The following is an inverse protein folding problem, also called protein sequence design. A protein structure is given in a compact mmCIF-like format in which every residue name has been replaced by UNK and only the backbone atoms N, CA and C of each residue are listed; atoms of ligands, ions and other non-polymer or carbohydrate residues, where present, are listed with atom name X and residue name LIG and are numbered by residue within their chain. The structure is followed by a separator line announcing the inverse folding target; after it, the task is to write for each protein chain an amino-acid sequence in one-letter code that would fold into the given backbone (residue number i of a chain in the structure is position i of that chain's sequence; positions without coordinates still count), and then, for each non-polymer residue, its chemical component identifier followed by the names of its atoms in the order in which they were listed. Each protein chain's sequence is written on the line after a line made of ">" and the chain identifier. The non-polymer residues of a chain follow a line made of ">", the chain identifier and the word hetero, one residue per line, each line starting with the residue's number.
data_IF_644844557613
#
_entry.id   IF_644844557613
#
_cell.length_a   1.000
_cell.length_b   1.000
_cell.length_c   1.000
_cell.angle_alpha   90.00
_cell.angle_beta   90.00
_cell.angle_gamma   90.00
#
_symmetry.space_group_name_H-M   'P 1'
#
loop_
_entity.id
_entity.type
_entity.pdbx_description
1 polymer ?
#
# COMPACT_ATOMS: atom_id res chain seq x y z
N UNK A 1 3.51 -6.98 84.67
CA UNK A 1 4.72 -5.86 84.32
C UNK A 1 4.84 -7.16 83.05
N UNK A 2 4.80 -6.93 82.04
CA UNK A 2 5.99 -7.42 80.69
C UNK A 2 4.54 -6.37 79.47
N UNK A 3 4.41 -5.64 79.22
CA UNK A 3 4.10 -5.62 77.10
C UNK A 3 4.79 -4.09 77.19
N UNK A 4 5.37 -4.06 75.92
CA UNK A 4 5.94 -3.21 74.58
C UNK A 4 6.98 -3.89 74.01
N UNK A 5 7.02 -4.90 72.95
CA UNK A 5 8.10 -4.55 71.57
C UNK A 5 7.81 -5.81 70.73
N UNK A 6 6.59 -4.83 70.08
CA UNK A 6 6.38 -5.26 68.70
C UNK A 6 5.73 -4.84 68.10
N UNK A 7 6.11 -3.33 67.57
CA UNK A 7 5.39 -2.16 66.34
C UNK A 7 6.41 -1.57 65.56
N UNK A 8 7.56 -1.73 65.48
CA UNK A 8 8.58 -1.36 64.54
C UNK A 8 9.04 -2.06 63.25
N UNK A 9 8.74 -3.02 63.17
CA UNK A 9 9.28 -3.52 62.18
C UNK A 9 8.55 -3.98 60.38
N UNK A 10 7.11 -2.79 60.57
CA UNK A 10 6.45 -3.54 59.58
C UNK A 10 6.29 -2.35 58.35
N UNK A 11 6.73 -0.78 59.24
CA UNK A 11 6.98 0.02 58.16
C UNK A 11 7.98 0.23 57.18
N UNK A 12 8.74 -0.51 57.36
CA UNK A 12 10.13 -0.17 56.57
C UNK A 12 10.02 -1.06 55.08
N UNK A 13 9.03 -2.10 55.07
CA UNK A 13 9.01 -2.80 53.91
C UNK A 13 8.13 -2.21 52.47
N UNK A 14 6.81 -1.50 53.00
CA UNK A 14 6.37 -0.75 52.36
C UNK A 14 6.53 0.20 51.33
N UNK A 15 7.80 0.88 51.36
CA UNK A 15 7.80 1.78 50.72
C UNK A 15 9.22 1.69 49.67
N UNK A 16 9.66 0.99 49.66
CA UNK A 16 10.66 0.35 48.79
C UNK A 16 10.29 -0.32 47.68
N UNK A 17 8.78 -1.73 47.93
CA UNK A 17 8.12 -1.97 46.66
C UNK A 17 7.48 -0.88 45.76
N UNK A 18 6.97 0.17 46.56
CA UNK A 18 6.53 1.36 46.02
C UNK A 18 6.98 1.77 44.96
N UNK A 19 8.60 2.27 45.12
CA UNK A 19 9.38 2.83 44.73
C UNK A 19 9.95 2.31 43.52
N UNK A 20 9.86 1.09 43.42
CA UNK A 20 10.39 -0.06 42.58
C UNK A 20 9.66 -0.12 41.66
N UNK A 21 7.95 0.05 41.90
CA UNK A 21 7.01 -0.03 40.78
C UNK A 21 6.81 1.09 40.02
N UNK A 22 7.00 2.61 40.67
CA UNK A 22 7.08 3.80 40.01
C UNK A 22 7.74 3.88 38.94
N UNK A 23 9.90 3.58 39.21
CA UNK A 23 10.59 3.19 38.11
C UNK A 23 10.45 2.63 37.14
N UNK A 24 9.07 1.13 37.20
CA UNK A 24 9.09 0.51 36.08
C UNK A 24 8.03 1.45 35.32
N UNK A 25 7.28 1.62 35.64
CA UNK A 25 6.26 2.56 34.77
C UNK A 25 7.30 3.57 34.10
N UNK A 26 7.76 4.47 34.58
CA UNK A 26 8.59 5.06 34.00
C UNK A 26 9.39 4.59 32.63
N UNK A 27 10.04 4.10 33.14
CA UNK A 27 10.76 3.12 31.88
C UNK A 27 10.09 2.37 30.75
N UNK A 28 8.46 2.10 31.21
CA UNK A 28 7.84 1.80 29.54
C UNK A 28 7.33 3.07 29.06
N UNK A 29 7.10 4.29 29.39
CA UNK A 29 6.88 5.41 28.62
C UNK A 29 7.72 5.97 27.97
N UNK A 30 9.19 5.96 28.46
CA UNK A 30 9.58 5.98 27.47
C UNK A 30 10.36 5.64 26.01
N UNK A 31 9.83 4.52 26.31
CA UNK A 31 10.33 3.32 25.34
C UNK A 31 9.04 3.73 23.98
N UNK A 32 7.80 4.33 24.37
CA UNK A 32 6.61 4.64 23.35
C UNK A 32 6.67 5.98 22.69
N UNK A 33 7.95 6.30 23.17
CA UNK A 33 8.08 8.01 22.75
C UNK A 33 8.90 8.58 21.56
N UNK A 34 9.68 6.98 20.93
CA UNK A 34 10.41 7.10 19.88
C UNK A 34 9.89 6.88 18.47
N UNK A 35 8.70 6.65 18.12
CA UNK A 35 8.07 6.41 17.42
C UNK A 35 7.31 7.40 16.20
N UNK A 36 8.00 8.64 16.20
CA UNK A 36 7.48 9.54 15.32
C UNK A 36 8.37 10.57 14.84
N UNK A 37 9.36 9.56 14.25
CA UNK A 37 10.13 9.95 12.54
C UNK A 37 9.76 9.09 11.73
N UNK A 38 8.68 9.79 10.75
CA UNK A 38 8.73 8.93 9.41
C UNK A 38 10.16 8.19 8.72
N UNK A 39 9.80 7.03 8.25
CA UNK A 39 10.80 6.30 8.07
C UNK A 39 11.63 6.83 7.31
N UNK A 40 10.49 7.45 5.98
CA UNK A 40 10.92 8.04 4.71
C UNK A 40 10.14 9.23 4.43
N UNK A 41 11.34 10.03 4.88
CA UNK A 41 10.68 11.86 5.27
C UNK A 41 10.91 12.19 4.24
N UNK A 42 11.57 12.20 3.18
CA UNK A 42 11.32 12.61 1.58
C UNK A 42 11.46 11.58 0.61
N UNK A 43 11.80 11.88 -0.34
CA UNK A 43 12.28 11.29 -2.03
C UNK A 43 13.95 11.01 -2.14
N UNK A 44 14.29 9.26 -2.01
CA UNK A 44 15.66 8.71 -1.97
C UNK A 44 16.53 9.23 -3.47
N UNK A 45 17.17 8.89 -3.78
CA UNK A 45 17.86 8.80 -4.73
C UNK A 45 17.27 8.36 -6.07
N UNK A 46 17.42 8.78 -7.06
CA UNK A 46 15.98 8.20 -8.11
C UNK A 46 16.57 6.73 -8.40
N UNK A 47 18.08 5.97 -8.37
CA UNK A 47 18.31 4.84 -8.63
C UNK A 47 17.80 3.92 -8.00
N UNK A 48 17.45 4.47 -6.31
CA UNK A 48 17.01 3.17 -5.33
C UNK A 48 15.75 3.05 -6.15
N UNK A 49 14.89 3.72 -7.15
CA UNK A 49 13.44 3.64 -7.46
C UNK A 49 13.48 2.80 -8.52
N UNK A 50 14.61 2.55 -9.38
CA UNK A 50 14.49 1.76 -10.78
C UNK A 50 15.39 0.30 -10.51
N UNK A 51 14.48 -0.10 -11.27
CA UNK A 51 15.50 -1.31 -11.47
C UNK A 51 15.95 -1.58 -12.90
N UNK A 52 16.77 -2.83 -12.92
CA UNK A 52 17.26 -3.72 -14.13
C UNK A 52 15.82 -4.17 -15.05
N UNK A 53 16.17 -3.50 -16.63
CA UNK A 53 14.96 -3.32 -17.06
C UNK A 53 14.11 -4.99 -17.34
N UNK A 54 14.66 -6.24 -17.84
CA UNK A 54 14.61 -7.04 -17.69
C UNK A 54 13.79 -7.80 -16.27
N UNK A 55 14.00 -7.50 -15.47
CA UNK A 55 13.84 -7.78 -14.26
C UNK A 55 12.33 -7.08 -13.93
N UNK A 56 12.29 -5.47 -14.14
CA UNK A 56 11.29 -5.10 -14.11
C UNK A 56 10.21 -5.56 -15.38
N UNK A 57 10.21 -5.89 -16.43
CA UNK A 57 9.50 -6.58 -17.49
C UNK A 57 8.67 -7.99 -16.43
N UNK A 58 9.66 -8.37 -16.02
CA UNK A 58 9.55 -9.91 -15.85
C UNK A 58 8.50 -9.12 -13.91
N UNK A 59 8.59 -9.02 -13.13
CA UNK A 59 8.41 -8.12 -12.35
C UNK A 59 6.47 -7.99 -12.59
N UNK A 60 6.42 -7.00 -13.33
CA UNK A 60 5.24 -6.66 -14.01
C UNK A 60 4.36 -7.68 -14.61
N UNK A 61 4.74 -8.70 -15.27
CA UNK A 61 4.17 -9.71 -15.70
C UNK A 61 3.25 -10.53 -14.70
N UNK A 62 4.20 -10.40 -13.71
CA UNK A 62 3.94 -11.65 -12.67
C UNK A 62 2.50 -10.88 -11.69
N UNK A 63 1.94 -9.78 -12.58
CA UNK A 63 0.78 -9.17 -11.49
C UNK A 63 -0.32 -9.71 -11.61
N UNK A 64 -0.24 -10.32 -13.22
CA UNK A 64 -1.51 -11.27 -13.67
C UNK A 64 -1.21 -12.49 -14.19
N UNK A 65 -2.22 -13.63 -14.52
CA UNK A 65 -1.93 -14.93 -15.14
C UNK A 65 -1.22 -14.86 -16.56
N UNK A 66 -0.37 -15.55 -16.79
CA UNK A 66 0.01 -15.75 -17.87
C UNK A 66 -0.72 -15.62 -19.02
N UNK A 67 -2.22 -16.30 -19.24
CA UNK A 67 -3.10 -16.01 -20.28
C UNK A 67 -3.46 -14.22 -20.50
N UNK A 68 -3.01 -13.47 -19.51
CA UNK A 68 -3.32 -12.11 -19.80
C UNK A 68 -2.07 -11.69 -19.94
N UNK A 69 -1.40 -11.89 -19.16
CA UNK A 69 0.27 -10.74 -18.87
C UNK A 69 1.22 -11.16 -20.21
N UNK A 70 1.07 -12.24 -20.60
CA UNK A 70 1.80 -12.36 -21.71
C UNK A 70 1.61 -11.71 -22.90
N UNK A 71 0.58 -11.28 -23.48
CA UNK A 71 -0.18 -10.26 -24.53
C UNK A 71 -0.15 -8.71 -23.90
N UNK A 72 -0.03 -8.52 -22.77
CA UNK A 72 -0.02 -6.89 -22.47
C UNK A 72 0.78 -6.25 -22.65
N UNK A 73 0.44 -4.60 -22.61
CA UNK A 73 1.49 -3.77 -23.19
C UNK A 73 2.45 -3.49 -21.80
N UNK A 74 4.21 -3.75 -21.30
CA UNK A 74 4.58 -3.80 -20.27
C UNK A 74 5.05 -2.33 -20.70
N UNK A 75 4.87 -1.75 -19.52
CA UNK A 75 6.16 0.02 -18.96
C UNK A 75 6.50 -0.54 -17.59
N UNK A 76 7.76 0.22 -17.90
CA UNK A 76 9.01 0.32 -16.92
C UNK A 76 9.37 1.69 -16.70
N UNK A 77 9.86 2.03 -15.31
CA UNK A 77 10.28 3.09 -15.14
C UNK A 77 11.56 3.45 -15.23
N UNK A 78 11.73 4.73 -16.37
CA UNK A 78 13.21 4.55 -16.54
C UNK A 78 13.40 6.30 -15.72
N UNK A 79 14.63 7.02 -16.54
CA UNK A 79 14.96 8.00 -15.31
C UNK A 79 13.94 9.54 -15.86
N UNK A 80 13.01 9.60 -17.17
CA UNK A 80 12.07 10.37 -17.65
C UNK A 80 10.69 10.47 -16.85
N UNK A 81 10.46 8.94 -16.67
CA UNK A 81 8.98 8.27 -16.07
C UNK A 81 8.97 7.09 -16.57
N UNK A 82 7.66 6.67 -16.78
CA UNK A 82 7.64 5.23 -17.22
C UNK A 82 7.34 5.11 -18.95
N UNK A 83 8.07 4.14 -19.21
CA UNK A 83 8.33 4.13 -20.75
C UNK A 83 7.39 2.16 -21.33
N UNK A 84 7.10 2.39 -22.26
CA UNK A 84 6.60 1.27 -23.05
C UNK A 84 8.18 0.30 -23.54
N UNK A 85 8.19 -0.74 -22.51
CA UNK A 85 9.15 -1.81 -22.46
C UNK A 85 8.92 -2.63 -23.91
N UNK A 86 7.26 -2.95 -23.23
CA UNK A 86 7.07 -4.58 -24.98
C UNK A 86 5.24 -3.73 -25.09
N UNK A 87 5.58 -4.00 -26.25
CA UNK A 87 3.88 -3.60 -26.59
C UNK A 87 2.84 -4.65 -26.56
N UNK A 88 1.88 -4.58 -26.05
CA UNK A 88 0.72 -5.41 -26.30
C UNK A 88 -0.12 -5.65 -27.11
N UNK A 89 -0.93 -6.27 -27.29
CA UNK A 89 -1.73 -6.96 -28.39
C UNK A 89 -3.47 -6.86 -27.62
N UNK A 90 -3.58 -7.33 -26.41
CA UNK A 90 -4.97 -7.60 -25.63
C UNK A 90 -5.66 -6.06 -25.18
N UNK A 91 -4.61 -5.22 -24.53
CA UNK A 91 -5.47 -4.06 -24.27
C UNK A 91 -4.88 -3.77 -22.72
N UNK A 92 -4.59 -4.85 -22.04
CA UNK A 92 -3.87 -4.17 -20.74
C UNK A 92 -2.82 -3.90 -20.84
N UNK A 93 -2.43 -3.15 -19.48
CA UNK A 93 -0.78 -2.98 -19.15
C UNK A 93 -0.33 -3.21 -18.10
N UNK A 94 0.42 -3.78 -18.00
CA UNK A 94 1.28 -4.60 -16.97
C UNK A 94 2.43 -3.22 -16.42
N UNK A 95 3.10 -2.69 -15.10
CA UNK A 95 3.73 -2.12 -14.42
C UNK A 95 4.13 -2.12 -13.26
N UNK A 96 5.09 -1.75 -13.04
CA UNK A 96 5.56 -2.06 -11.78
C UNK A 96 5.32 -0.62 -11.18
N UNK A 97 4.20 -0.44 -9.52
CA UNK A 97 4.18 0.97 -9.19
C UNK A 97 4.86 1.09 -8.22
N UNK A 98 5.46 2.40 -7.85
CA UNK A 98 6.09 2.98 -6.83
C UNK A 98 5.22 3.25 -5.72
N UNK A 99 6.28 3.98 -4.51
CA UNK A 99 5.66 4.44 -3.41
C UNK A 99 4.70 5.23 -3.35
N UNK A 100 4.82 6.08 -4.52
CA UNK A 100 3.96 7.66 -4.71
C UNK A 100 2.95 7.70 -5.42
N UNK A 101 2.18 5.96 -6.02
CA UNK A 101 1.62 6.01 -6.24
C UNK A 101 0.12 5.57 -4.76
N UNK A 102 0.54 5.11 -3.97
CA UNK A 102 -0.15 5.47 -2.55
C UNK A 102 -0.82 6.11 -2.38
N UNK A 103 -1.79 6.27 -0.99
CA UNK A 103 -2.46 7.33 -0.62
C UNK A 103 -1.24 8.53 -0.37
N UNK A 104 -1.56 9.81 -0.62
CA UNK A 104 -0.50 10.97 0.09
C UNK A 104 -0.08 10.85 1.45
N UNK A 105 -0.71 10.46 2.34
CA UNK A 105 -0.65 10.64 3.52
C UNK A 105 0.22 9.15 4.05
N UNK A 106 0.37 8.79 2.68
CA UNK A 106 0.91 6.71 3.88
C UNK A 106 2.64 7.25 4.10
N UNK A 107 2.86 6.59 5.26
CA UNK A 107 4.03 6.33 5.68
C UNK A 107 4.98 6.13 4.99
N UNK A 108 4.90 5.41 3.82
CA UNK A 108 5.65 4.41 2.75
C UNK A 108 5.90 5.24 1.75
N UNK A 109 4.84 6.10 1.47
CA UNK A 109 5.08 7.57 0.35
C UNK A 109 6.70 7.47 -0.50
N UNK A 110 7.60 7.27 0.64
CA UNK A 110 9.14 7.92 0.20
C UNK A 110 9.41 6.74 -0.07
N UNK A 111 8.97 5.35 0.13
CA UNK A 111 10.03 4.19 0.50
C UNK A 111 10.26 3.41 -0.96
N UNK A 112 11.56 3.34 -0.68
CA UNK A 112 12.27 3.57 -2.17
C UNK A 112 11.99 1.52 -2.60
N UNK A 113 11.53 1.02 -1.51
CA UNK A 113 12.00 -0.18 -1.77
C UNK A 113 10.29 -0.79 -2.60
N UNK A 114 9.24 -0.26 -2.14
CA UNK A 114 8.51 -0.78 -2.81
C UNK A 114 8.10 -1.58 -3.98
N UNK A 115 7.80 -2.13 -4.77
CA UNK A 115 7.46 -2.96 -5.61
C UNK A 115 5.82 -3.27 -5.71
N UNK A 116 5.24 -2.56 -6.26
CA UNK A 116 3.82 -3.11 -6.37
C UNK A 116 3.43 -3.66 -8.00
N UNK A 117 3.92 -4.47 -8.50
CA UNK A 117 3.71 -5.07 -9.48
C UNK A 117 2.14 -5.22 -9.82
N UNK A 118 1.48 -4.46 -10.62
CA UNK A 118 -0.12 -4.36 -10.68
C UNK A 118 -0.44 -4.49 -12.44
N UNK A 119 -1.53 -5.48 -13.42
CA UNK A 119 -2.00 -5.05 -14.89
C UNK A 119 -3.08 -4.53 -14.24
N UNK A 120 -3.32 -3.82 -15.23
CA UNK A 120 -4.42 -2.91 -15.57
C UNK A 120 -5.53 -3.41 -16.32
N UNK A 121 -6.81 -3.84 -16.68
CA UNK A 121 -7.56 -4.08 -17.75
C UNK A 121 -7.96 -2.62 -18.77
N UNK A 122 -8.20 -2.97 -20.10
CA UNK A 122 -8.82 -1.94 -20.36
C UNK A 122 -9.12 -0.47 -20.08
N UNK A 123 -10.31 -0.68 -19.78
CA UNK A 123 -11.01 0.40 -18.97
C UNK A 123 -10.23 1.17 -17.62
N UNK A 124 -9.87 0.26 -16.72
CA UNK A 124 -8.38 0.86 -16.05
C UNK A 124 -7.76 1.92 -16.43
N UNK A 125 -6.67 1.07 -18.32
CA UNK A 125 -5.65 2.53 -18.66
C UNK A 125 -6.22 3.27 -18.88
N UNK A 126 -7.47 3.57 -19.33
CA UNK A 126 -8.09 5.09 -19.59
C UNK A 126 -8.16 6.12 -18.19
N UNK A 127 -7.87 5.60 -17.14
CA UNK A 127 -7.70 6.43 -16.12
C UNK A 127 -6.85 6.04 -15.34
N UNK A 128 -6.71 5.00 -14.49
CA UNK A 128 -5.71 4.89 -13.57
C UNK A 128 -4.20 4.51 -13.97
N UNK A 129 -4.05 4.30 -15.29
CA UNK A 129 -2.57 4.20 -16.07
C UNK A 129 -2.06 5.72 -16.05
N UNK A 130 -3.06 6.79 -16.43
CA UNK A 130 -2.52 8.02 -16.49
C UNK A 130 -2.50 8.62 -15.31
N UNK A 131 -3.36 8.52 -14.21
CA UNK A 131 -3.35 8.97 -13.27
C UNK A 131 -1.73 8.56 -12.67
N UNK A 132 -1.63 7.66 -12.31
CA UNK A 132 0.07 6.83 -11.98
C UNK A 132 1.06 7.31 -13.12
N UNK A 133 0.89 7.65 -14.15
CA UNK A 133 2.28 8.53 -15.24
C UNK A 133 1.73 9.97 -14.57
N UNK A 134 1.19 10.52 -14.32
CA UNK A 134 1.03 11.95 -13.69
C UNK A 134 1.52 12.22 -12.61
N UNK A 135 1.12 11.30 -11.83
CA UNK A 135 1.46 11.13 -10.15
C UNK A 135 3.12 11.03 -10.36
N UNK A 136 3.91 10.27 -11.47
CA UNK A 136 5.21 9.63 -11.50
C UNK A 136 5.81 10.75 -12.34
N UNK A 137 5.01 11.64 -12.91
CA UNK A 137 5.58 13.05 -14.24
C UNK A 137 6.38 13.93 -13.05
N UNK A 138 5.57 14.64 -12.22
CA UNK A 138 5.23 15.27 -11.48
C UNK A 138 6.25 15.23 -9.93
N UNK A 139 6.60 13.85 -9.66
CA UNK A 139 7.16 13.39 -8.41
C UNK A 139 8.70 13.78 -9.17
N UNK A 140 9.03 13.30 -9.93
CA UNK A 140 10.32 13.12 -10.57
C UNK A 140 10.98 14.34 -10.95
N UNK A 141 10.19 15.37 -11.42
CA UNK A 141 10.40 16.98 -11.77
C UNK A 141 10.22 17.59 -10.55
N UNK A 142 9.36 17.62 -9.31
CA UNK A 142 9.22 18.26 -8.21
C UNK A 142 10.16 17.94 -6.70
N UNK A 143 9.72 16.42 -6.75
CA UNK A 143 9.89 15.48 -5.40
C UNK A 143 9.30 16.21 -4.23
N UNK A 144 8.05 16.37 -4.63
CA UNK A 144 6.38 17.05 -3.92
C UNK A 144 5.46 16.73 -3.67
N UNK A 145 4.70 15.78 -2.76
CA UNK A 145 3.48 15.90 -2.78
C UNK A 145 2.52 17.00 -2.64
N UNK A 146 2.85 18.08 -2.23
CA UNK A 146 1.81 19.00 -2.41
C UNK A 146 1.82 19.63 -3.89
N UNK A 147 3.27 19.53 -4.78
CA UNK A 147 2.92 19.95 -6.12
C UNK A 147 2.36 18.63 -6.96
N UNK A 148 2.35 17.41 -6.86
CA UNK A 148 1.83 16.49 -7.04
C UNK A 148 0.22 16.27 -7.12
N UNK A 149 -0.01 16.92 -5.82
CA UNK A 149 -1.41 16.82 -5.25
C UNK A 149 -2.27 18.12 -6.26
N UNK A 150 -1.70 19.01 -6.23
CA UNK A 150 -1.95 20.29 -7.26
C UNK A 150 -1.68 19.86 -8.57
N UNK A 151 -0.75 18.98 -8.88
CA UNK A 151 -0.93 19.05 -10.60
C UNK A 151 -2.32 17.77 -10.70
N UNK A 152 -2.10 17.04 -10.09
CA UNK A 152 -3.43 16.05 -10.08
C UNK A 152 -4.85 16.21 -10.50
N UNK A 153 -5.03 17.27 -9.25
CA UNK A 153 -6.20 17.95 -9.05
C UNK A 153 -6.84 19.39 -10.49
N UNK A 154 -5.73 19.72 -10.90
CA UNK A 154 -5.45 20.65 -11.83
C UNK A 154 -5.82 19.79 -13.17
N UNK A 155 -5.14 19.15 -13.14
CA UNK A 155 -5.44 17.61 -14.29
C UNK A 155 -6.91 16.95 -15.14
N UNK A 156 -7.65 16.65 -13.25
CA UNK A 156 -8.72 16.64 -13.45
C UNK A 156 -10.02 17.81 -13.82
N UNK A 157 -9.73 18.96 -13.13
CA UNK A 157 -9.79 20.19 -14.19
C UNK A 157 -10.52 20.40 -15.45
N UNK A 158 -9.56 20.13 -15.72
CA UNK A 158 -8.67 20.31 -17.70
C UNK A 158 -9.31 18.88 -18.02
N UNK A 159 -9.71 18.23 -17.45
CA UNK A 159 -10.22 17.05 -18.00
C UNK A 159 -9.17 16.31 -19.12
N UNK A 160 -7.76 16.38 -18.66
CA UNK A 160 -6.68 15.47 -18.83
C UNK A 160 -6.69 14.24 -18.48
N UNK A 161 -7.15 13.84 -16.87
CA UNK A 161 -7.33 12.95 -16.21
C UNK A 161 -9.27 12.73 -16.30
N UNK A 162 -9.28 11.21 -16.18
CA UNK A 162 -10.86 10.79 -16.03
C UNK A 162 -11.42 9.98 -14.54
N UNK A 163 -12.06 10.27 -14.02
CA UNK A 163 -12.95 8.99 -13.30
C UNK A 163 -13.03 7.70 -13.73
N UNK A 164 -13.15 6.68 -13.24
CA UNK A 164 -12.65 5.07 -13.60
C UNK A 164 -14.25 5.02 -14.54
N UNK A 165 -14.12 4.48 -15.57
CA UNK A 165 -14.97 3.96 -16.13
C UNK A 165 -16.00 2.77 -15.55
N UNK A 166 -17.33 2.17 -15.49
CA UNK A 166 -17.25 0.96 -15.44
C UNK A 166 -16.54 -0.46 -15.70
N UNK A 167 -16.41 -1.01 -15.25
CA UNK A 167 -15.73 -2.23 -14.89
C UNK A 167 -14.11 -1.86 -14.72
N UNK A 168 -13.89 -0.92 -14.83
CA UNK A 168 -12.28 -0.79 -14.45
C UNK A 168 -11.55 -1.58 -12.99
N UNK A 169 -10.57 -2.47 -13.47
CA UNK A 169 -9.63 -3.19 -12.48
C UNK A 169 -8.65 -3.10 -12.80
N UNK A 170 -7.87 -3.65 -11.84
CA UNK A 170 -6.64 -4.53 -12.01
C UNK A 170 -6.57 -5.70 -11.28
N UNK A 171 -5.35 -6.42 -11.42
CA UNK A 171 -4.61 -7.38 -10.74
C UNK A 171 -3.18 -7.16 -10.42
N UNK A 172 -3.09 -7.81 -8.60
CA UNK A 172 -1.95 -7.58 -8.21
C UNK A 172 -1.71 -9.36 -7.14
N UNK A 173 -1.54 -10.18 -8.17
CA UNK A 173 -1.35 -11.44 -7.76
C UNK A 173 0.12 -12.04 -7.73
N UNK A 174 0.98 -10.81 -7.85
CA UNK A 174 2.88 -11.29 -7.72
C UNK A 174 3.10 -11.73 -6.19
N UNK A 175 3.64 -13.00 -6.22
CA UNK A 175 4.56 -13.14 -5.09
C UNK A 175 5.36 -12.41 -4.58
N UNK A 176 5.77 -11.57 -5.77
CA UNK A 176 7.39 -10.97 -5.40
C UNK A 176 6.69 -8.78 -5.18
N UNK A 177 5.78 -8.91 -4.85
CA UNK A 177 5.19 -7.61 -4.76
C UNK A 177 5.92 -7.24 -3.14
N UNK A 178 6.24 -6.21 -2.97
CA UNK A 178 6.58 -5.18 -1.96
C UNK A 178 5.91 -4.17 -1.74
N UNK A 179 4.58 -4.18 -0.77
CA UNK A 179 4.08 -3.10 -0.72
C UNK A 179 3.87 -2.32 0.89
N UNK A 180 4.99 -2.53 1.59
CA UNK A 180 5.41 -1.40 2.57
C UNK A 180 5.72 -1.91 3.50
N UNK A 181 7.18 -1.38 4.51
CA UNK A 181 7.18 -2.04 5.71
C UNK A 181 6.12 -3.11 6.15
N UNK A 182 5.28 -2.14 6.62
CA UNK A 182 4.40 -2.90 7.69
C UNK A 182 3.41 -3.90 6.95
N UNK A 183 3.26 -3.83 5.47
CA UNK A 183 2.47 -5.51 4.78
C UNK A 183 3.50 -6.21 4.45
N UNK A 184 4.58 -5.68 4.03
CA UNK A 184 6.17 -6.44 3.08
C UNK A 184 5.19 -6.94 2.06
N UNK A 185 4.72 -8.38 2.06
CA UNK A 185 4.58 -9.34 0.23
C UNK A 185 2.61 -9.60 1.57
N UNK A 186 1.89 -8.58 0.75
CA UNK A 186 0.58 -8.79 1.19
C UNK A 186 0.21 -9.62 0.06
N UNK A 187 -1.39 -10.32 0.50
CA UNK A 187 -2.15 -11.47 -0.57
C UNK A 187 -2.43 -10.86 -1.65
N UNK A 188 -2.44 -11.95 -2.21
CA UNK A 188 -3.16 -11.88 -4.02
C UNK A 188 -4.17 -11.04 -3.99
N UNK A 189 -4.55 -10.46 -4.80
CA UNK A 189 -5.74 -9.58 -4.92
C UNK A 189 -6.32 -8.91 -5.98
N UNK A 190 -7.43 -8.46 -6.10
CA UNK A 190 -8.19 -7.56 -7.30
C UNK A 190 -8.60 -6.03 -6.57
N UNK A 191 -8.54 -5.18 -7.63
CA UNK A 191 -8.87 -3.95 -7.41
C UNK A 191 -9.33 -3.38 -8.17
N UNK A 192 -10.94 -2.95 -7.77
CA UNK A 192 -12.36 -2.60 -8.66
C UNK A 192 -12.22 -1.26 -8.84
N UNK A 193 -11.79 -0.19 -9.46
CA UNK A 193 -12.15 1.12 -9.44
C UNK A 193 -13.40 1.87 -9.98
N UNK A 194 -14.02 2.71 -9.01
CA UNK A 194 -15.01 3.23 -9.01
C UNK A 194 -15.01 4.39 -8.95
N UNK A 195 -16.01 5.54 -9.44
CA UNK A 195 -16.47 6.98 -9.23
C UNK A 195 -16.50 6.97 -7.05
N UNK A 196 -15.64 8.25 -7.25
CA UNK A 196 -15.57 8.91 -5.82
C UNK A 196 -17.27 8.64 -5.23
N UNK A 197 -16.96 7.97 -3.97
CA UNK A 197 -18.19 8.06 -3.07
C UNK A 197 -19.50 6.94 -3.52
N UNK A 198 -18.70 6.02 -3.92
CA UNK A 198 -19.68 5.10 -4.25
C UNK A 198 -20.02 4.39 -2.85
N UNK A 199 -21.04 4.10 -3.03
CA UNK A 199 -21.64 3.49 -1.61
C UNK A 199 -21.56 2.12 -1.03
N UNK A 200 -20.48 1.78 -0.09
CA UNK A 200 -19.97 0.74 0.12
C UNK A 200 -20.76 -0.74 0.59
N UNK A 201 -21.92 0.02 0.58
CA UNK A 201 -23.16 -1.00 1.48
C UNK A 201 -23.49 -1.71 0.41
N UNK A 202 -23.38 -1.13 -0.73
CA UNK A 202 -23.90 -1.95 -2.50
C UNK A 202 -22.72 -2.73 -2.94
N UNK A 203 -21.60 -3.32 -2.26
CA UNK A 203 -20.61 -4.12 -2.55
C UNK A 203 -20.15 -5.00 -1.14
N UNK A 204 -21.46 -4.47 -0.01
CA UNK A 204 -21.14 -5.04 1.09
C UNK A 204 -19.63 -5.01 2.16
N UNK A 205 -19.11 -3.55 1.56
CA UNK A 205 -17.38 -3.79 1.52
C UNK A 205 -17.52 -3.47 3.46
N UNK A 206 -16.19 -3.37 4.32
CA UNK A 206 -15.86 -3.59 4.96
C UNK A 206 -17.25 -3.99 6.63
N UNK A 207 -18.31 -4.94 6.03
CA UNK A 207 -18.71 -5.71 6.82
C UNK A 207 -18.14 -6.89 8.07
N UNK A 208 -18.29 -7.00 8.60
CA UNK A 208 -17.81 -8.54 9.74
C UNK A 208 -17.96 -9.55 8.49
N UNK A 209 -16.83 -10.57 8.52
CA UNK A 209 -16.98 -11.45 7.17
C UNK A 209 -16.66 -11.16 6.25
N UNK A 210 -16.89 -9.66 5.37
CA UNK A 210 -16.96 -9.59 4.31
C UNK A 210 -15.17 -9.95 3.55
N UNK A 211 -14.77 -10.07 2.58
CA UNK A 211 -13.62 -10.22 1.94
C UNK A 211 -13.58 -9.17 1.39
N UNK A 212 -14.44 -7.32 1.24
CA UNK A 212 -14.64 -6.56 0.28
C UNK A 212 -13.71 -5.53 1.62
N UNK A 213 -12.82 -4.58 0.86
CA UNK A 213 -12.47 -3.90 1.58
C UNK A 213 -12.38 -2.41 1.00
N UNK A 214 -12.79 -2.01 1.35
CA UNK A 214 -13.05 0.01 1.04
C UNK A 214 -11.72 0.84 1.43
N UNK A 215 -11.36 1.15 -0.06
CA UNK A 215 -10.22 2.77 0.55
C UNK A 215 -10.94 3.58 -0.53
N UNK A 216 -10.74 5.21 -0.28
CA UNK A 216 -11.22 6.11 -1.18
C UNK A 216 -10.12 6.61 -0.82
N UNK A 217 -9.68 6.82 -2.52
CA UNK A 217 -8.54 8.10 -2.63
C UNK A 217 -9.59 9.12 -3.13
N UNK A 218 -9.40 10.22 -2.55
CA UNK A 218 -10.43 11.71 -3.17
C UNK A 218 -9.31 12.42 -4.26
N UNK A 219 -7.94 11.98 -3.93
CA UNK A 219 -7.26 12.62 -5.34
C UNK A 219 -7.16 11.91 -6.23
N UNK A 220 -7.68 10.55 -6.10
CA UNK A 220 -7.85 9.68 -7.82
C UNK A 220 -8.95 10.18 -7.85
N UNK A 221 -10.02 11.04 -6.97
CA UNK A 221 -11.21 10.54 -7.38
C UNK A 221 -12.45 9.45 -7.71
N UNK A 222 -11.36 8.60 -6.78
CA UNK A 222 -12.04 7.05 -6.98
C UNK A 222 -12.12 6.58 -5.61
N UNK A 223 -13.32 5.64 -5.01
CA UNK A 223 -13.44 4.98 -4.14
C UNK A 223 -12.47 3.31 -5.04
N UNK A 224 -11.57 2.30 -4.03
CA UNK A 224 -11.41 1.12 -4.69
C UNK A 224 -12.10 0.42 -3.74
N UNK A 225 -12.28 -1.28 -4.25
CA UNK A 225 -12.55 -2.14 -3.58
C UNK A 225 -12.04 -3.26 -4.31
N UNK A 226 -10.80 -3.20 -2.78
CA UNK A 226 -10.05 -4.42 -3.23
C UNK A 226 -10.10 -5.95 -2.45
N UNK A 227 -10.39 -6.76 -3.13
CA UNK A 227 -10.95 -8.48 -2.82
C UNK A 227 -9.79 -9.40 -3.06
N UNK A 228 -8.93 -9.46 -1.43
CA UNK A 228 -8.57 -10.73 -1.38
C UNK A 228 -8.92 -11.95 -2.26
N UNK A 229 -7.81 -12.81 -2.99
CA UNK A 229 -8.18 -14.00 -3.68
C UNK A 229 -7.10 -14.84 -3.19
N UNK A 230 -7.41 -16.19 -3.33
CA UNK A 230 -6.72 -17.34 -2.68
C UNK A 230 -5.79 -17.84 -3.71
N UNK A 231 -5.35 -17.62 -4.68
CA UNK A 231 -4.06 -17.88 -5.85
C UNK A 231 -3.36 -16.89 -6.38
N UNK A 232 -2.08 -16.72 -6.34
CA UNK A 232 -1.38 -16.19 -7.33
C UNK A 232 -1.47 -16.14 -8.46
N UNK A 233 -0.78 -15.47 -9.52
CA UNK A 233 -0.69 -14.98 -10.26
C UNK A 233 -0.10 -16.88 -11.20
N UNK A 234 0.33 -17.53 -10.54
CA UNK A 234 1.47 -18.47 -11.39
C UNK A 234 0.23 -19.58 -10.56
N UNK A 235 -1.01 -19.53 -10.08
CA UNK A 235 -1.95 -20.49 -9.99
C UNK A 235 -1.57 -21.13 -8.46
N UNK A 236 -0.46 -20.72 -7.79
CA UNK A 236 -0.55 -21.72 -6.68
C UNK A 236 -1.28 -20.82 -5.62
N UNK A 237 -1.53 -21.52 -4.23
CA UNK A 237 -2.24 -21.24 -3.49
C UNK A 237 -1.46 -20.09 -2.37
N UNK A 238 -2.29 -19.36 -1.85
CA UNK A 238 -1.55 -18.24 -0.69
C UNK A 238 -2.47 -18.86 0.90
N UNK A 239 -0.74 -19.51 1.11
CA UNK A 239 -0.95 -19.88 2.13
C UNK A 239 -1.68 -19.60 3.42
N UNK A 240 -1.78 -18.07 3.47
CA UNK A 240 -2.24 -17.46 4.51
C UNK A 240 -3.86 -17.29 4.45
N UNK A 241 -4.17 -17.32 3.29
CA UNK A 241 -5.57 -17.60 3.23
C UNK A 241 -6.44 -18.97 3.87
N UNK A 242 -5.97 -19.98 3.72
CA UNK A 242 -6.46 -21.07 4.98
C UNK A 242 -6.91 -21.04 6.40
N UNK A 243 -5.81 -19.61 7.21
CA UNK A 243 -5.84 -19.88 8.17
C UNK A 243 -6.92 -19.04 8.96
N UNK A 244 -7.63 -18.21 7.92
CA UNK A 244 -8.76 -17.35 8.45
C UNK A 244 -9.89 -18.36 8.37
N UNK A 245 -10.26 -19.26 7.84
CA UNK A 245 -11.18 -20.30 7.86
C UNK A 245 -11.62 -21.51 9.03
N UNK A 246 -10.76 -21.29 10.01
CA UNK A 246 -10.61 -22.03 11.58
C UNK A 246 -11.01 -21.63 12.12
N UNK A 247 -10.86 -20.21 12.28
CA UNK A 247 -11.53 -20.22 13.87
C UNK A 247 -12.72 -19.55 13.54
N UNK A 248 -14.11 -20.48 14.00
CA UNK A 248 -15.38 -20.01 14.06
C UNK A 248 -15.63 -21.18 15.26
#
# INVERSE_FOLDING_TARGET
>A
MKQNAVRTVALRSFGLVVLLSLMWQSFVWQARAQDGKTQYPSMFALDQYLMERNAEIALARSAAPESISQDAEVMVLGPRGYEIAVKGKNGFVCMVERSWTAGIDDPDFWNPKLRGPICFNPPAVRSQVLLTLKKTEVILASRSKERMSEAVKAAFERKELSTPEPGAMCYMLSKQQYLGDAGGQWHPHLMFFLPLLTDPALWGANLEGSPVIEINDPLGQLTLFLIPVRRWSDGTADPVADHQTHNH
#
